data_IF_572199617127
#
_entry.id   IF_572199617127
#
_cell.length_a   1.000
_cell.length_b   1.000
_cell.length_c   1.000
_cell.angle_alpha   90.00
_cell.angle_beta   90.00
_cell.angle_gamma   90.00
#
_symmetry.space_group_name_H-M   'P 1'
#
loop_
_entity.id
_entity.type
_entity.pdbx_description
1 polymer ?
#
# COMPACT_ATOMS: atom_id res chain seq x y z
N UNK A 1 57.02 -0.43 53.73
CA UNK A 1 57.22 0.45 52.53
C UNK A 1 57.08 -0.15 51.63
N UNK A 2 58.23 -1.29 51.01
CA UNK A 2 57.90 -2.44 49.80
C UNK A 2 56.42 -2.70 50.22
N UNK A 3 56.12 -3.17 50.78
CA UNK A 3 54.53 -4.14 50.96
C UNK A 3 53.40 -3.10 50.45
N UNK A 4 53.20 -1.75 51.00
CA UNK A 4 52.57 -0.94 50.41
C UNK A 4 52.51 -0.77 49.08
N UNK A 5 53.93 -0.55 48.57
CA UNK A 5 54.08 -0.13 47.56
C UNK A 5 53.60 -1.66 46.13
N UNK A 6 54.03 -2.46 46.51
CA UNK A 6 53.42 -3.75 46.05
C UNK A 6 51.57 -3.74 45.32
N UNK A 7 50.89 -3.30 47.26
CA UNK A 7 49.81 -3.45 47.30
C UNK A 7 49.27 -2.66 46.50
N UNK A 8 49.83 -1.29 46.15
CA UNK A 8 49.32 -0.63 44.64
C UNK A 8 49.18 -0.63 44.04
N UNK A 9 50.56 -1.35 43.16
CA UNK A 9 50.55 -2.13 42.07
C UNK A 9 49.90 -3.05 41.48
N UNK A 10 49.29 -3.56 42.43
CA UNK A 10 48.33 -5.23 42.14
C UNK A 10 46.69 -4.14 41.68
N UNK A 11 46.44 -3.15 42.56
CA UNK A 11 45.07 -2.23 42.80
C UNK A 11 45.15 -1.92 41.24
N UNK A 12 46.05 -0.81 40.87
CA UNK A 12 46.40 -0.90 39.63
C UNK A 12 46.22 -1.54 38.54
N UNK A 13 46.87 -2.56 38.31
CA UNK A 13 46.37 -3.81 37.57
C UNK A 13 45.09 -4.16 37.07
N UNK A 14 44.34 -4.22 38.62
CA UNK A 14 43.00 -5.06 37.91
C UNK A 14 42.16 -3.76 37.88
N UNK A 15 42.48 -2.44 38.28
CA UNK A 15 41.53 -1.11 37.42
C UNK A 15 41.80 -1.27 35.93
N UNK A 16 42.86 -1.44 35.53
CA UNK A 16 43.41 -0.92 34.29
C UNK A 16 42.62 -2.22 33.53
N UNK A 17 43.13 -3.40 34.19
CA UNK A 17 42.03 -4.44 33.65
C UNK A 17 40.61 -4.41 33.50
N UNK A 18 40.02 -4.03 34.24
CA UNK A 18 38.22 -3.46 34.61
C UNK A 18 38.07 -2.29 33.34
N UNK A 19 38.59 -1.57 33.26
CA UNK A 19 38.68 -0.64 32.08
C UNK A 19 38.74 -1.00 31.13
N UNK A 20 39.57 -2.04 30.53
CA UNK A 20 40.10 -2.45 28.90
C UNK A 20 38.65 -3.02 28.84
N UNK A 21 38.53 -3.99 29.93
CA UNK A 21 36.68 -5.07 29.87
C UNK A 21 35.83 -4.04 29.24
N UNK A 22 35.50 -2.99 30.16
CA UNK A 22 34.77 -1.78 29.80
C UNK A 22 34.53 -1.49 28.69
N UNK A 23 35.81 -0.92 28.04
CA UNK A 23 35.70 -0.36 26.71
C UNK A 23 35.73 -1.38 25.49
N UNK A 24 35.75 -2.61 25.76
CA UNK A 24 35.87 -3.56 25.20
C UNK A 24 34.10 -3.71 24.57
N UNK A 25 33.69 -4.45 26.02
CA UNK A 25 31.94 -3.81 26.28
C UNK A 25 31.29 -2.81 25.55
N UNK A 26 32.11 -1.50 25.55
CA UNK A 26 31.32 -0.41 24.70
C UNK A 26 30.95 -0.69 23.44
N UNK A 27 32.54 -1.06 22.62
CA UNK A 27 32.73 -0.86 21.52
C UNK A 27 31.68 -2.44 21.14
N UNK A 28 31.61 -3.31 21.61
CA UNK A 28 30.22 -4.06 21.52
C UNK A 28 29.53 -3.70 21.34
N UNK A 29 28.91 -2.74 22.00
CA UNK A 29 27.76 -2.50 22.87
C UNK A 29 27.44 -0.78 21.34
N UNK A 30 27.97 -0.32 21.05
CA UNK A 30 28.24 0.58 19.65
C UNK A 30 27.99 -0.55 18.48
N UNK A 31 28.73 -1.30 17.97
CA UNK A 31 28.79 -2.40 17.44
C UNK A 31 26.99 -2.76 16.89
N UNK A 32 26.44 -3.16 17.84
CA UNK A 32 25.01 -3.77 18.43
C UNK A 32 24.12 -2.97 17.85
N UNK A 33 24.11 -1.25 18.75
CA UNK A 33 23.12 -0.55 18.27
C UNK A 33 23.27 -0.30 16.62
N UNK A 34 24.73 0.00 15.89
CA UNK A 34 24.43 0.55 14.72
C UNK A 34 23.85 -0.56 13.79
N UNK A 35 23.70 -1.95 14.06
CA UNK A 35 23.55 -3.28 13.61
C UNK A 35 21.39 -2.93 13.88
N UNK A 36 21.14 -2.29 15.43
CA UNK A 36 20.01 -2.22 15.09
C UNK A 36 18.90 -0.78 14.66
N UNK A 37 19.84 -0.27 14.39
CA UNK A 37 19.29 1.15 13.78
C UNK A 37 19.28 0.71 12.29
N UNK A 38 20.45 0.08 11.74
CA UNK A 38 19.72 -0.37 10.21
C UNK A 38 19.04 -1.46 10.19
N UNK A 39 18.10 -2.20 11.18
CA UNK A 39 17.27 -3.14 10.79
C UNK A 39 16.31 -2.28 11.47
N UNK A 40 15.93 -1.31 11.69
CA UNK A 40 14.54 -0.50 12.17
C UNK A 40 14.96 0.36 10.92
N UNK A 41 15.57 1.30 10.34
CA UNK A 41 15.50 1.78 8.97
C UNK A 41 15.45 0.54 7.64
N UNK A 42 15.68 -0.36 7.53
CA UNK A 42 15.25 -1.33 6.94
C UNK A 42 13.73 -1.73 7.40
N UNK A 43 13.28 -1.75 8.50
CA UNK A 43 11.88 -2.01 8.37
C UNK A 43 10.50 -1.07 8.60
N UNK A 44 11.23 0.41 8.23
CA UNK A 44 10.75 1.61 8.45
C UNK A 44 9.94 1.57 6.86
N UNK A 45 11.04 1.29 6.34
CA UNK A 45 10.89 1.20 4.89
C UNK A 45 9.96 0.26 4.03
N UNK A 46 10.28 -0.99 4.69
CA UNK A 46 9.02 -2.11 3.97
C UNK A 46 7.76 -1.25 4.79
N UNK A 47 7.64 -1.13 5.79
CA UNK A 47 6.32 -0.67 6.76
C UNK A 47 5.69 0.67 5.54
N UNK A 48 6.24 1.49 4.97
CA UNK A 48 6.18 2.36 4.24
C UNK A 48 5.96 1.98 3.07
N UNK A 49 6.32 1.18 2.44
CA UNK A 49 5.99 -0.24 0.81
C UNK A 49 4.53 -0.30 1.21
N UNK A 50 4.36 -0.98 2.37
CA UNK A 50 3.27 -2.05 2.55
C UNK A 50 2.31 -1.11 2.71
N UNK A 51 1.95 0.65 3.14
CA UNK A 51 1.52 1.16 3.46
C UNK A 51 0.99 1.74 1.95
N UNK A 52 1.79 2.23 1.20
CA UNK A 52 1.43 2.46 -0.66
C UNK A 52 0.71 1.65 -0.73
N UNK A 53 0.88 0.31 -0.77
CA UNK A 53 0.02 -0.64 -1.45
C UNK A 53 -1.06 -0.71 -0.86
N UNK A 54 -1.48 -0.78 0.33
CA UNK A 54 -2.33 -1.18 1.44
C UNK A 54 -3.67 0.52 0.78
N UNK A 55 -2.98 1.40 0.47
CA UNK A 55 -3.57 2.70 0.27
C UNK A 55 -4.65 2.68 -0.68
N UNK A 56 -3.60 1.96 -2.01
CA UNK A 56 -4.17 1.70 -3.15
C UNK A 56 -4.98 0.47 -3.45
N UNK A 57 -5.30 -0.34 -2.36
CA UNK A 57 -6.57 -1.24 -2.43
C UNK A 57 -7.40 -0.77 -1.63
N UNK A 58 -6.95 0.05 -0.69
CA UNK A 58 -7.96 0.75 -0.22
C UNK A 58 -9.34 1.67 -1.16
N UNK A 59 -8.48 2.85 -2.22
CA UNK A 59 -8.76 3.42 -2.99
C UNK A 59 -10.01 2.23 -3.78
N UNK A 60 -9.25 1.29 -4.52
CA UNK A 60 -10.08 0.04 -5.14
C UNK A 60 -11.21 -0.08 -4.91
N UNK A 61 -11.11 -0.66 -3.71
CA UNK A 61 -11.90 -1.37 -2.80
C UNK A 61 -13.12 -0.13 -2.45
N UNK A 62 -12.82 1.39 -2.15
CA UNK A 62 -14.07 2.41 -2.04
C UNK A 62 -14.58 2.09 -3.50
N UNK A 63 -13.59 2.45 -4.98
CA UNK A 63 -14.21 2.61 -6.05
C UNK A 63 -15.33 1.23 -6.02
N UNK A 64 -15.23 0.23 -5.64
CA UNK A 64 -15.99 -0.71 -6.23
C UNK A 64 -17.24 -1.05 -5.09
N UNK A 65 -17.22 -0.24 -3.95
CA UNK A 65 -18.57 -0.61 -2.72
C UNK A 65 -19.53 0.65 -2.84
N UNK A 66 -18.53 1.82 -3.85
CA UNK A 66 -19.42 2.79 -3.96
C UNK A 66 -20.20 3.05 -5.31
N UNK A 67 -20.03 1.37 -6.39
CA UNK A 67 -20.85 1.57 -7.43
C UNK A 67 -22.33 1.57 -6.68
N UNK A 68 -23.20 2.39 -7.74
CA UNK A 68 -24.27 3.16 -7.99
C UNK A 68 -24.86 3.12 -9.20
N UNK A 69 -25.89 2.67 -8.94
CA UNK A 69 -26.86 2.92 -10.30
C UNK A 69 -27.29 4.33 -10.12
N UNK A 70 -26.25 5.19 -11.84
CA UNK A 70 -26.59 6.67 -11.58
C UNK A 70 -28.54 7.04 -12.32
N UNK A 71 -28.49 8.44 -12.15
CA UNK A 71 -29.63 8.66 -12.40
C UNK A 71 -29.30 9.40 -13.75
N UNK A 72 -30.09 8.84 -14.99
CA UNK A 72 -29.95 9.48 -16.20
C UNK A 72 -30.04 10.97 -16.14
N UNK A 73 -30.73 11.59 -15.43
CA UNK A 73 -30.83 13.27 -15.37
C UNK A 73 -29.48 13.77 -14.97
N UNK A 74 -28.61 12.91 -14.30
CA UNK A 74 -27.40 14.03 -13.54
C UNK A 74 -26.25 13.94 -14.76
N UNK A 75 -26.24 13.01 -15.76
CA UNK A 75 -25.13 12.65 -16.85
C UNK A 75 -25.27 13.25 -17.90
N UNK A 76 -24.50 14.25 -18.52
CA UNK A 76 -24.77 14.87 -19.41
C UNK A 76 -23.74 14.10 -21.06
N UNK A 77 -22.88 13.92 -20.50
CA UNK A 77 -21.66 12.95 -21.08
C UNK A 77 -21.55 11.09 -21.01
N UNK A 78 -20.89 10.28 -21.90
CA UNK A 78 -20.39 9.54 -21.52
C UNK A 78 -18.86 9.04 -20.57
N UNK A 79 -19.41 8.76 -19.40
CA UNK A 79 -18.32 8.51 -18.35
C UNK A 79 -16.99 7.94 -19.11
N UNK A 80 -16.65 7.54 -20.47
CA UNK A 80 -15.62 7.28 -20.73
C UNK A 80 -14.83 7.97 -22.04
N UNK A 81 -15.85 8.45 -22.91
CA UNK A 81 -15.41 9.15 -23.85
C UNK A 81 -15.67 10.54 -24.31
N UNK A 82 -15.99 11.42 -23.06
CA UNK A 82 -16.85 12.58 -22.61
C UNK A 82 -18.03 13.05 -23.80
N UNK A 83 -18.05 12.04 -24.62
CA UNK A 83 -18.84 12.39 -25.73
C UNK A 83 -20.62 13.17 -25.40
N UNK A 84 -21.08 13.94 -25.29
CA UNK A 84 -22.72 15.02 -24.68
C UNK A 84 -23.41 13.56 -25.47
N UNK A 85 -24.18 13.69 -24.41
CA UNK A 85 -25.55 12.54 -24.99
C UNK A 85 -26.30 13.72 -25.72
N UNK A 86 -27.16 13.14 -26.72
CA UNK A 86 -28.26 13.70 -27.23
C UNK A 86 -29.30 12.66 -28.00
N UNK A 87 -30.51 13.38 -28.54
CA UNK A 87 -31.35 12.35 -29.01
C UNK A 87 -31.30 11.03 -29.71
N UNK A 88 -30.19 11.85 -30.41
CA UNK A 88 -29.12 10.28 -31.45
C UNK A 88 -27.87 9.56 -30.54
N UNK A 89 -27.33 10.23 -29.58
CA UNK A 89 -26.37 9.71 -28.83
C UNK A 89 -26.86 9.18 -27.20
N UNK A 90 -27.55 8.13 -27.21
CA UNK A 90 -28.39 7.85 -26.19
C UNK A 90 -27.61 7.08 -24.79
N UNK A 91 -28.13 7.31 -23.79
CA UNK A 91 -27.32 6.80 -22.65
C UNK A 91 -27.65 4.84 -22.08
N UNK A 92 -26.68 4.55 -22.25
CA UNK A 92 -26.96 3.59 -21.42
C UNK A 92 -25.79 2.76 -20.30
N UNK A 93 -26.74 2.27 -19.20
CA UNK A 93 -25.59 1.90 -17.81
C UNK A 93 -25.28 0.30 -17.92
N UNK A 94 -23.98 0.81 -17.41
CA UNK A 94 -23.24 -0.40 -17.35
C UNK A 94 -24.06 -1.23 -16.07
N UNK A 95 -23.96 -2.69 -15.91
CA UNK A 95 -24.94 -3.58 -15.16
C UNK A 95 -24.14 -3.98 -14.12
N UNK A 96 -22.58 -3.62 -14.01
CA UNK A 96 -21.54 -4.03 -13.31
C UNK A 96 -21.09 -2.47 -12.29
N UNK A 97 -21.31 -1.10 -12.80
CA UNK A 97 -20.78 -0.64 -12.20
C UNK A 97 -21.81 0.85 -11.63
N UNK A 98 -22.81 1.13 -12.60
CA UNK A 98 -23.79 1.95 -12.62
C UNK A 98 -23.55 2.75 -13.46
N UNK A 99 -22.67 3.10 -13.53
CA UNK A 99 -22.30 4.71 -14.55
C UNK A 99 -22.96 4.24 -16.30
N UNK A 100 -23.12 5.38 -16.49
CA UNK A 100 -23.91 6.02 -17.63
C UNK A 100 -22.62 6.12 -18.99
N UNK A 101 -22.62 5.38 -20.15
CA UNK A 101 -21.95 4.90 -21.22
C UNK A 101 -22.86 5.30 -22.21
N UNK A 102 -22.16 5.82 -23.51
CA UNK A 102 -22.61 5.62 -25.28
C UNK A 102 -22.77 4.52 -25.76
N UNK A 103 -23.54 3.61 -26.77
CA UNK A 103 -23.29 2.61 -27.10
C UNK A 103 -21.80 1.79 -27.35
N UNK A 104 -20.90 2.70 -28.41
CA UNK A 104 -19.69 2.11 -28.68
C UNK A 104 -18.74 2.13 -26.98
N UNK A 105 -19.05 2.89 -25.85
CA UNK A 105 -18.53 2.27 -24.87
C UNK A 105 -18.88 1.27 -23.98
N UNK A 106 -20.06 0.55 -24.44
CA UNK A 106 -20.66 -0.32 -23.27
C UNK A 106 -21.61 -1.33 -24.25
N UNK A 107 -20.86 -1.77 -25.86
CA UNK A 107 -21.26 -2.62 -26.46
C UNK A 107 -20.89 -3.84 -26.47
N UNK A 108 -20.16 -4.39 -24.69
CA UNK A 108 -20.17 -6.01 -24.88
C UNK A 108 -20.83 -5.84 -23.68
N UNK A 109 -21.10 -7.54 -23.81
CA UNK A 109 -21.99 -8.12 -22.37
C UNK A 109 -20.59 -9.18 -21.89
N UNK A 110 -21.27 -9.45 -20.55
CA UNK A 110 -20.29 -10.30 -19.83
C UNK A 110 -21.52 -10.80 -18.79
N UNK A 111 -21.60 -12.43 -18.31
CA UNK A 111 -22.21 -12.98 -16.52
C UNK A 111 -21.80 -11.97 -15.66
N UNK A 112 -22.92 -11.76 -15.35
CA UNK A 112 -22.46 -11.45 -13.61
C UNK A 112 -23.62 -12.28 -12.65
N UNK A 113 -22.72 -12.41 -11.44
CA UNK A 113 -23.54 -13.30 -10.66
C UNK A 113 -25.18 -12.72 -10.23
N UNK A 114 -25.55 -11.99 -10.50
CA UNK A 114 -27.10 -11.41 -10.51
C UNK A 114 -27.85 -11.40 -11.46
N UNK A 115 -27.24 -12.26 -12.50
CA UNK A 115 -28.05 -12.05 -13.88
C UNK A 115 -27.75 -13.63 -14.48
N UNK A 116 -28.74 -14.74 -14.95
CA UNK A 116 -28.09 -15.78 -15.60
C UNK A 116 -27.88 -15.55 -16.96
N UNK A 117 -28.14 -14.02 -17.66
CA UNK A 117 -27.91 -14.27 -19.13
C UNK A 117 -27.10 -13.26 -19.21
N UNK A 118 -25.66 -12.96 -19.93
CA UNK A 118 -24.90 -11.90 -20.26
C UNK A 118 -25.66 -10.58 -20.19
N UNK A 119 -25.25 -9.13 -20.03
CA UNK A 119 -25.57 -7.96 -19.59
C UNK A 119 -24.52 -7.17 -20.19
N UNK A 120 -25.17 -6.15 -20.44
CA UNK A 120 -24.33 -4.76 -20.78
C UNK A 120 -23.43 -4.73 -19.89
N UNK A 121 -22.08 -4.35 -20.27
CA UNK A 121 -21.27 -3.45 -19.06
C UNK A 121 -20.23 -2.85 -20.08
N UNK A 122 -19.13 -1.36 -19.32
CA UNK A 122 -18.72 -0.84 -20.07
C UNK A 122 -17.62 -1.56 -20.12
N UNK A 123 -16.74 -0.86 -21.36
CA UNK A 123 -15.60 -1.72 -21.82
C UNK A 123 -14.30 -2.32 -20.45
N UNK A 124 -14.55 -1.14 -19.76
CA UNK A 124 -13.42 -1.33 -18.53
C UNK A 124 -13.63 -2.51 -17.09
N UNK A 125 -15.30 -2.68 -17.22
CA UNK A 125 -15.97 -3.89 -16.78
C UNK A 125 -15.92 -4.69 -17.29
N UNK A 126 -15.76 -4.56 -18.39
CA UNK A 126 -15.88 -6.05 -19.39
C UNK A 126 -14.13 -6.63 -19.44
N UNK A 127 -13.43 -5.59 -19.17
CA UNK A 127 -11.86 -6.37 -18.93
C UNK A 127 -11.64 -7.09 -17.46
N UNK A 128 -12.34 -6.13 -16.54
CA UNK A 128 -12.12 -6.58 -14.85
C UNK A 128 -12.85 -7.67 -14.63
N UNK A 129 -13.88 -8.46 -15.08
CA UNK A 129 -14.96 -9.44 -15.12
C UNK A 129 -14.35 -10.38 -16.20
N UNK A 130 -13.71 -10.30 -17.14
CA UNK A 130 -13.14 -11.10 -18.26
C UNK A 130 -11.79 -11.58 -18.52
N UNK A 131 -10.70 -10.72 -17.70
CA UNK A 131 -9.54 -11.16 -17.12
C UNK A 131 -9.00 -12.38 -16.02
#
# INVERSE_FOLDING_TARGET
>A
LESKLLVGQDERRVLLERLLTSENKHDKYIFENQQLIKRNNDLESALQEMAREFQGLQIQTNIQTNRRWLVDSDVFACMKCNQQFSVTMRKHHCRNCGNIFCDQCSSKTTPLAASKKPVRVCDQCYKELTS
#
